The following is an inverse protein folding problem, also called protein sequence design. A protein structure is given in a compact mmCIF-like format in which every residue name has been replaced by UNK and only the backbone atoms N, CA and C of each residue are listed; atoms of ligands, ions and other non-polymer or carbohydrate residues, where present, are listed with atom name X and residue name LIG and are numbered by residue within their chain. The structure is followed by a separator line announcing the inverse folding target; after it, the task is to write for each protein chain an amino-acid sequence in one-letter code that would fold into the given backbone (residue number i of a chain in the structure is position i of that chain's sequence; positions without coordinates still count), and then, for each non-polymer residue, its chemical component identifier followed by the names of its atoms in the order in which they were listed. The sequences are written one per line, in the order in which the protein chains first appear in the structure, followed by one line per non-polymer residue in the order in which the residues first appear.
data_IF_137966780397
#
_entry.id   IF_137966780397
#
_cell.length_a   1.000
_cell.length_b   1.000
_cell.length_c   1.000
_cell.angle_alpha   90.00
_cell.angle_beta   90.00
_cell.angle_gamma   90.00
#
_symmetry.space_group_name_H-M   'P 1'
#
loop_
_entity.id
_entity.type
_entity.pdbx_description
1 polymer ?
#
# COMPACT_ATOMS: atom_id res chain seq x y z
N UNK A 1 -51.41 5.41 -19.83
CA UNK A 1 -50.52 6.72 -19.31
C UNK A 1 -49.17 6.44 -19.67
N UNK A 2 -48.11 6.41 -19.94
CA UNK A 2 -46.94 5.76 -20.19
C UNK A 2 -45.87 6.51 -19.34
N UNK A 3 -45.81 6.38 -18.23
CA UNK A 3 -44.51 6.54 -17.12
C UNK A 3 -43.36 6.21 -17.73
N UNK A 4 -42.38 7.25 -18.25
CA UNK A 4 -41.22 7.02 -18.61
C UNK A 4 -40.61 7.44 -17.32
N UNK A 5 -39.56 5.85 -16.62
CA UNK A 5 -39.06 5.97 -15.85
C UNK A 5 -37.64 6.78 -16.18
N UNK A 6 -37.38 7.15 -15.25
CA UNK A 6 -35.45 7.75 -16.13
C UNK A 6 -34.61 6.62 -15.49
N UNK A 7 -34.25 6.69 -16.43
CA UNK A 7 -32.43 5.82 -16.38
C UNK A 7 -31.50 6.66 -15.60
N UNK A 8 -31.95 6.23 -14.08
CA UNK A 8 -30.51 6.88 -13.53
C UNK A 8 -29.52 6.12 -13.19
N UNK A 9 -28.40 7.10 -13.35
CA UNK A 9 -26.63 6.57 -12.72
C UNK A 9 -26.85 5.11 -13.27
N UNK A 10 -25.41 5.14 -14.31
CA UNK A 10 -24.67 4.50 -14.95
C UNK A 10 -23.43 4.84 -13.43
N UNK A 11 -23.29 4.70 -12.00
CA UNK A 11 -22.72 4.47 -11.59
C UNK A 11 -21.30 3.31 -12.00
N UNK A 12 -20.59 4.05 -13.01
CA UNK A 12 -19.13 2.99 -13.62
C UNK A 12 -18.65 2.27 -12.37
N UNK A 13 -18.56 1.06 -12.32
CA UNK A 13 -18.53 0.13 -11.29
C UNK A 13 -16.66 0.06 -10.99
N UNK A 14 -16.06 1.61 -10.47
CA UNK A 14 -14.81 1.96 -10.44
C UNK A 14 -14.62 0.85 -9.24
N UNK A 15 -14.87 -0.50 -9.16
CA UNK A 15 -14.48 -1.05 -7.99
C UNK A 15 -13.23 -2.21 -8.11
N UNK A 16 -12.71 -2.11 -9.48
CA UNK A 16 -11.80 -2.34 -10.34
C UNK A 16 -10.22 -1.41 -10.50
N UNK A 17 -10.82 -0.20 -10.61
CA UNK A 17 -10.02 1.35 -10.83
C UNK A 17 -9.18 1.30 -9.42
N UNK A 18 -7.95 2.06 -9.08
CA UNK A 18 -6.59 2.28 -8.55
C UNK A 18 -7.74 3.49 -7.55
N UNK A 19 -8.31 4.31 -8.07
CA UNK A 19 -9.23 5.07 -7.71
C UNK A 19 -10.68 4.96 -7.16
N UNK A 20 -10.83 3.88 -7.40
CA UNK A 20 -12.72 3.11 -6.74
C UNK A 20 -11.48 2.26 -5.33
N UNK A 21 -10.65 1.92 -5.76
CA UNK A 21 -10.05 1.40 -4.44
C UNK A 21 -9.27 2.03 -3.57
N UNK A 22 -9.06 3.36 -3.97
CA UNK A 22 -8.26 4.25 -3.19
C UNK A 22 -10.00 4.85 -2.79
N UNK A 23 -11.10 5.26 -3.37
CA UNK A 23 -12.39 5.69 -2.44
C UNK A 23 -13.41 4.82 -1.76
N UNK A 24 -13.09 2.98 -1.53
CA UNK A 24 -13.64 2.29 -1.04
C UNK A 24 -12.99 1.80 -0.10
N UNK A 25 -11.53 2.43 0.35
CA UNK A 25 -10.85 2.65 1.43
C UNK A 25 -9.69 0.16 1.48
N UNK A 26 -10.10 0.21 0.07
CA UNK A 26 -9.54 -0.85 -0.04
C UNK A 26 -7.56 -0.97 -0.58
N UNK A 27 -7.32 0.57 -0.79
CA UNK A 27 -6.00 1.45 -0.82
C UNK A 27 -5.88 2.42 0.07
N UNK A 28 -5.04 2.69 0.70
CA UNK A 28 -4.82 4.40 1.28
C UNK A 28 -3.41 4.88 0.69
N UNK A 29 -3.43 5.83 0.42
CA UNK A 29 -2.66 7.00 -0.40
C UNK A 29 -1.64 6.95 1.00
N UNK A 30 -0.81 7.19 0.51
CA UNK A 30 0.66 7.17 1.22
C UNK A 30 1.82 8.28 0.74
N UNK A 31 1.38 8.64 -0.74
CA UNK A 31 2.20 9.19 -1.83
C UNK A 31 3.01 10.63 -1.27
N UNK A 32 2.81 11.30 -0.61
CA UNK A 32 3.11 12.25 0.44
C UNK A 32 3.96 12.16 1.64
N UNK A 33 4.23 10.62 1.61
CA UNK A 33 5.32 9.88 3.19
C UNK A 33 6.07 9.64 2.60
N UNK A 34 5.86 8.92 1.35
CA UNK A 34 6.18 7.88 0.56
C UNK A 34 7.67 8.61 -0.30
N UNK A 35 7.48 10.00 -1.05
CA UNK A 35 8.28 11.23 -1.14
C UNK A 35 9.75 11.34 -0.38
N UNK A 36 9.21 11.16 0.99
CA UNK A 36 10.02 11.93 1.71
C UNK A 36 11.56 10.82 1.76
N UNK A 37 10.83 9.49 1.41
CA UNK A 37 11.52 7.59 1.00
C UNK A 37 12.28 8.07 -0.11
N UNK A 38 12.36 8.98 -1.10
CA UNK A 38 12.86 8.94 -2.22
C UNK A 38 11.94 8.12 -3.37
N UNK A 39 10.57 7.46 -3.07
CA UNK A 39 9.60 7.14 -3.94
C UNK A 39 8.68 8.25 -4.58
N UNK A 40 8.90 8.77 -5.27
CA UNK A 40 8.44 9.61 -6.42
C UNK A 40 7.49 9.62 -7.18
N UNK A 41 6.93 7.95 -7.39
CA UNK A 41 5.83 7.56 -7.65
C UNK A 41 4.69 7.67 -6.75
N UNK A 42 2.97 7.78 -7.69
CA UNK A 42 2.04 7.91 -6.62
C UNK A 42 2.00 5.92 -5.88
N UNK A 43 1.88 6.27 -4.29
CA UNK A 43 2.24 5.19 -3.52
C UNK A 43 1.20 4.89 -2.87
N UNK A 44 0.62 3.74 -2.95
CA UNK A 44 -0.68 2.84 -1.77
C UNK A 44 -0.19 1.67 -1.57
N UNK A 45 -0.53 1.19 -0.53
CA UNK A 45 -0.67 0.30 0.65
C UNK A 45 -1.98 0.30 0.84
N UNK A 46 -2.28 -1.34 0.62
CA UNK A 46 -3.50 -2.03 0.49
C UNK A 46 -3.61 -2.17 2.23
N UNK A 47 -5.72 -2.04 2.35
CA UNK A 47 -5.95 -1.93 3.48
C UNK A 47 -5.55 -2.95 4.44
N UNK A 48 -5.58 -4.21 3.64
CA UNK A 48 -4.56 -5.13 4.75
C UNK A 48 -3.14 -5.12 5.25
N UNK A 49 -2.56 -4.92 4.56
CA UNK A 49 -1.26 -4.40 4.33
C UNK A 49 -1.23 -3.32 5.77
N UNK A 50 -2.16 -1.72 5.89
CA UNK A 50 -2.00 -1.30 6.63
C UNK A 50 -2.53 -1.96 7.90
N UNK A 51 -3.29 -3.07 8.13
CA UNK A 51 -4.17 -3.13 9.47
C UNK A 51 -3.05 -4.40 9.59
N UNK A 52 -2.21 -5.52 9.21
CA UNK A 52 -1.25 -6.31 9.72
C UNK A 52 0.05 -5.42 9.86
N UNK A 53 0.60 -3.98 9.28
CA UNK A 53 1.89 -3.93 9.40
C UNK A 53 1.62 -2.41 10.40
N UNK A 54 0.69 -2.38 10.50
CA UNK A 54 0.59 -0.63 11.13
C UNK A 54 -0.37 -0.38 12.17
N UNK A 55 -1.44 -0.32 11.89
CA UNK A 55 -3.00 -0.06 12.67
C UNK A 55 -2.88 -1.55 14.13
N UNK A 56 -1.65 -1.68 14.97
CA UNK A 56 -1.76 -2.72 15.64
C UNK A 56 -1.60 -1.69 17.44
N UNK A 57 -2.23 -1.88 18.30
CA UNK A 57 -2.97 -1.32 19.33
C UNK A 57 -2.22 -0.78 20.26
N UNK A 58 -2.05 -0.03 21.03
CA UNK A 58 -0.70 1.17 21.61
C UNK A 58 0.47 0.76 22.05
N UNK A 59 1.04 1.69 21.23
CA UNK A 59 2.70 1.69 22.11
C UNK A 59 2.86 3.12 22.64
N UNK A 60 2.84 2.83 23.98
CA UNK A 60 3.36 4.36 24.67
C UNK A 60 4.68 4.73 23.86
N UNK A 61 5.35 4.48 22.82
CA UNK A 61 6.74 5.40 22.54
C UNK A 61 6.25 5.70 21.34
N UNK A 62 6.80 7.52 21.36
CA UNK A 62 6.84 7.67 19.83
C UNK A 62 7.48 6.55 18.26
N UNK A 63 8.40 6.17 18.80
CA UNK A 63 8.99 5.51 18.07
C UNK A 63 8.06 4.38 17.64
N UNK A 64 7.18 3.63 18.15
CA UNK A 64 5.83 2.98 17.69
C UNK A 64 4.35 3.52 17.54
N UNK A 65 4.47 4.65 17.57
CA UNK A 65 3.35 5.24 16.96
C UNK A 65 2.82 4.39 15.57
N UNK A 66 1.93 4.58 14.80
CA UNK A 66 1.26 4.88 13.52
C UNK A 66 2.28 5.38 12.35
N UNK A 67 2.57 6.39 12.64
CA UNK A 67 3.27 7.34 11.77
C UNK A 67 4.63 6.37 12.30
N UNK A 68 5.56 6.37 12.91
CA UNK A 68 6.82 5.77 12.85
C UNK A 68 6.80 4.38 12.01
N UNK A 69 5.57 3.54 11.91
CA UNK A 69 5.74 2.45 11.60
C UNK A 69 5.63 2.68 10.22
N UNK A 70 4.58 3.35 9.77
CA UNK A 70 4.85 3.97 7.92
C UNK A 70 5.75 3.92 7.76
N UNK A 71 6.49 5.14 8.34
CA UNK A 71 7.73 5.52 8.05
C UNK A 71 8.55 4.26 7.73
N UNK A 72 8.81 2.83 8.56
CA UNK A 72 9.68 1.89 8.43
C UNK A 72 9.17 1.24 7.16
N UNK A 73 8.56 1.02 6.94
CA UNK A 73 7.83 0.04 6.04
C UNK A 73 7.80 0.85 4.64
N UNK A 74 7.91 2.44 4.39
CA UNK A 74 8.00 3.41 2.89
C UNK A 74 9.78 2.74 3.03
N UNK A 75 10.84 3.02 4.08
CA UNK A 75 12.04 2.77 3.96
C UNK A 75 12.15 1.61 3.66
N UNK A 76 11.87 0.50 3.87
CA UNK A 76 11.94 -1.07 3.46
C UNK A 76 11.70 -0.96 2.02
N UNK A 77 10.26 -0.52 1.55
CA UNK A 77 10.11 -0.45 0.19
C UNK A 77 10.86 0.29 -0.55
N UNK A 78 11.04 1.47 -0.37
CA UNK A 78 12.25 2.36 -1.38
C UNK A 78 13.50 1.75 -1.25
N UNK A 79 14.52 0.98 -0.44
CA UNK A 79 15.39 0.17 -0.45
C UNK A 79 14.98 -1.14 -1.50
N UNK A 80 14.13 -1.87 -1.47
CA UNK A 80 12.99 -3.04 -2.32
C UNK A 80 13.26 -2.89 -3.68
N UNK A 81 12.82 -1.39 -3.85
CA UNK A 81 12.81 -0.36 -5.25
C UNK A 81 13.99 -0.49 -6.01
N UNK A 82 14.88 0.17 -4.65
CA UNK A 82 16.26 0.15 -5.32
C UNK A 82 17.02 -0.60 -5.62
N UNK A 83 17.04 -1.91 -4.78
CA UNK A 83 17.47 -3.34 -5.14
C UNK A 83 16.98 -3.65 -6.46
N UNK A 84 15.71 -3.68 -6.60
CA UNK A 84 14.87 -4.67 -8.05
C UNK A 84 15.47 -3.18 -9.01
N UNK A 85 15.71 -2.26 -9.16
CA UNK A 85 16.39 -1.24 -10.49
C UNK A 85 17.84 -1.74 -10.31
N UNK A 86 18.77 -2.28 -9.19
CA UNK A 86 19.98 -2.54 -9.53
C UNK A 86 20.43 -3.55 -9.82
N UNK A 87 19.69 -4.51 -9.82
CA UNK A 87 19.08 -6.44 -10.69
C UNK A 87 18.27 -6.61 -11.81
N UNK A 88 17.94 -5.80 -11.77
CA UNK A 88 17.06 -5.31 -13.45
C UNK A 88 15.99 -6.34 -12.79
N UNK A 89 15.62 -6.43 -11.86
CA UNK A 89 14.56 -7.38 -11.27
C UNK A 89 12.89 -6.61 -11.26
N UNK A 90 11.86 -7.40 -12.41
CA UNK A 90 11.03 -6.63 -12.50
C UNK A 90 9.78 -7.60 -10.96
N UNK A 91 8.30 -7.14 -11.10
CA UNK A 91 7.50 -7.77 -10.21
C UNK A 91 7.71 -6.94 -8.75
N UNK A 92 6.84 -8.25 -8.65
CA UNK A 92 6.72 -8.12 -6.87
C UNK A 92 7.80 -8.54 -5.78
N UNK A 93 8.58 -6.88 -5.22
CA UNK A 93 9.25 -7.03 -4.08
C UNK A 93 9.52 -7.74 -3.05
N UNK A 94 10.01 -8.53 -2.20
CA UNK A 94 9.41 -8.69 -1.06
C UNK A 94 10.43 -8.51 -0.37
N UNK A 95 9.79 -7.98 0.70
CA UNK A 95 10.75 -7.65 2.21
C UNK A 95 10.38 -7.82 3.45
N UNK A 96 11.20 -8.28 4.16
CA UNK A 96 10.59 -8.78 5.79
C UNK A 96 10.61 -7.77 6.90
N UNK A 97 10.28 -7.43 7.61
CA UNK A 97 9.64 -6.15 8.88
C UNK A 97 9.38 -6.84 9.65
N UNK A 98 10.22 -7.05 11.14
CA UNK A 98 10.10 -6.99 12.28
C UNK A 98 8.68 -6.09 12.95
N UNK A 99 7.38 -6.02 13.14
CA UNK A 99 7.26 -5.01 13.76
C UNK A 99 7.50 -4.74 15.41
N UNK A 100 7.90 -3.52 16.01
CA UNK A 100 9.17 -3.13 17.06
C UNK A 100 8.22 -4.15 19.07
N UNK A 101 6.97 -4.09 18.57
CA UNK A 101 7.10 -4.77 19.88
C UNK A 101 7.24 -6.73 20.38
N UNK A 102 7.36 -6.98 18.53
CA UNK A 102 8.02 -8.62 18.64
C UNK A 102 9.22 -8.15 18.61
N UNK A 103 10.13 -8.05 20.23
CA UNK A 103 11.25 -8.45 20.25
C UNK A 103 11.19 -9.36 20.46
N UNK A 104 10.70 -10.30 21.12
CA UNK A 104 10.37 -11.75 21.57
C UNK A 104 10.47 -12.82 20.52
N UNK A 105 10.24 -12.81 19.08
CA UNK A 105 10.76 -13.60 17.99
C UNK A 105 9.25 -13.89 17.83
N UNK A 106 9.18 -14.38 16.08
CA UNK A 106 8.42 -14.95 15.79
C UNK A 106 7.23 -14.34 14.80
N UNK A 107 6.98 -12.95 14.78
CA UNK A 107 5.99 -12.38 14.20
C UNK A 107 6.99 -11.46 12.74
N UNK A 108 7.25 -12.22 11.57
CA UNK A 108 8.20 -11.64 10.46
C UNK A 108 6.99 -11.20 9.58
N UNK A 109 6.87 -9.72 9.41
CA UNK A 109 5.76 -9.84 8.27
C UNK A 109 6.55 -9.56 7.09
N UNK A 110 6.02 -10.12 6.28
CA UNK A 110 6.77 -10.53 5.34
C UNK A 110 5.72 -9.23 4.06
N UNK A 111 5.81 -8.21 3.59
CA UNK A 111 5.26 -6.96 2.74
C UNK A 111 5.72 -7.71 1.42
N UNK A 112 5.31 -6.77 0.48
CA UNK A 112 5.39 -6.70 -0.98
C UNK A 112 5.50 -5.21 -1.35
N UNK A 113 6.31 -4.86 -2.39
CA UNK A 113 6.24 -3.41 -3.25
C UNK A 113 6.16 -3.72 -4.72
N UNK A 114 5.49 -3.56 -5.55
CA UNK A 114 5.87 -3.23 -6.99
C UNK A 114 5.58 -1.92 -7.48
N UNK A 115 5.75 -1.89 -8.73
CA UNK A 115 5.30 -0.83 -10.02
C UNK A 115 5.13 -1.29 -10.82
N UNK A 116 3.14 -1.14 -10.69
CA UNK A 116 2.26 -1.52 -11.56
C UNK A 116 2.17 -0.42 -12.78
N UNK A 117 0.93 -0.70 -13.25
CA UNK A 117 -0.18 0.36 -14.53
C UNK A 117 -1.16 0.79 -13.10
N UNK A 118 -1.29 2.23 -13.37
CA UNK A 118 -2.24 2.84 -12.68
C UNK A 118 -3.48 2.67 -13.56
N UNK A 119 -4.63 3.38 -13.72
CA UNK A 119 -6.04 3.72 -14.09
C UNK A 119 -6.16 4.06 -15.58
N UNK A 120 -4.32 4.73 -16.06
CA UNK A 120 -4.45 5.38 -17.45
C UNK A 120 -3.17 5.03 -17.54
N UNK A 121 -2.39 3.49 -17.15
CA UNK A 121 -1.54 3.45 -17.48
C UNK A 121 -0.16 3.60 -16.84
N UNK A 122 -0.29 4.66 -16.32
CA UNK A 122 1.07 5.64 -14.97
C UNK A 122 1.30 4.59 -14.26
N UNK A 123 2.97 4.74 -14.14
CA UNK A 123 3.44 3.94 -13.24
C UNK A 123 3.18 4.29 -11.75
N UNK A 124 2.89 3.34 -10.61
CA UNK A 124 2.06 3.24 -9.79
C UNK A 124 3.26 2.60 -8.86
N UNK A 125 2.91 2.49 -7.50
CA UNK A 125 3.63 2.06 -6.70
C UNK A 125 2.59 1.45 -5.50
N UNK A 126 2.66 0.15 -5.38
CA UNK A 126 1.63 -0.73 -4.57
C UNK A 126 2.19 -1.41 -3.55
N UNK A 127 2.04 -1.31 -2.40
CA UNK A 127 2.18 -2.14 -1.18
C UNK A 127 1.27 -3.12 -0.70
N UNK A 128 1.82 -4.46 -0.46
CA UNK A 128 0.93 -5.11 -0.45
C UNK A 128 1.10 -6.09 0.78
N UNK A 129 0.20 -6.91 1.24
CA UNK A 129 0.74 -8.39 2.21
C UNK A 129 1.52 -9.68 1.35
N UNK A 130 2.36 -9.95 1.51
CA UNK A 130 3.04 -11.16 0.57
C UNK A 130 1.84 -12.27 0.23
N UNK A 131 1.05 -12.80 1.08
CA UNK A 131 -0.28 -13.73 0.98
C UNK A 131 -0.93 -13.25 0.35
N UNK A 132 -1.26 -12.01 -0.49
CA UNK A 132 -2.32 -11.15 -1.32
C UNK A 132 -1.65 -11.29 -3.31
N UNK A 133 -0.54 -11.84 -3.11
CA UNK A 133 -0.11 -12.38 -4.50
C UNK A 133 0.35 -13.87 -4.84
#
# INVERSE_FOLDING_TARGET
MTELLPESHGVESTQGTRTGALACGALRDVTSEARRFGILLPTAITDRAWKHAIAWPEADDALRCETGRAWTILAHAARALLRAQSLGAAGLQLFNFTPAPALDGEDLLTLGVEIGSGDTGEPVVTITTAADH
#
